data_IF_291067433680
#
_entry.id   IF_291067433680
#
_cell.length_a   1.000
_cell.length_b   1.000
_cell.length_c   1.000
_cell.angle_alpha   90.00
_cell.angle_beta   90.00
_cell.angle_gamma   90.00
#
_symmetry.space_group_name_H-M   'P 1'
#
loop_
_entity.id
_entity.type
_entity.pdbx_description
1 polymer ?
#
# COMPACT_ATOMS: atom_id res chain seq x y z
N UNK A 1 4.21 -0.56 20.84
CA UNK A 1 3.08 0.61 20.68
C UNK A 1 3.12 0.15 18.61
N UNK A 2 4.62 -0.70 18.13
CA UNK A 2 4.45 -1.01 16.79
C UNK A 2 3.47 -1.85 15.90
N UNK A 3 3.53 -2.82 16.97
CA UNK A 3 2.22 -3.71 16.57
C UNK A 3 1.12 -3.62 16.78
N UNK A 4 0.87 -3.02 17.64
CA UNK A 4 -0.56 -2.25 17.78
C UNK A 4 -1.13 -1.04 16.50
N UNK A 5 0.06 -0.29 16.01
CA UNK A 5 -0.20 0.10 14.22
C UNK A 5 -0.62 -1.00 13.71
N UNK A 6 0.60 -1.94 13.39
CA UNK A 6 0.58 -2.74 12.53
C UNK A 6 -1.13 -3.75 12.39
N UNK A 7 -1.59 -4.07 13.54
CA UNK A 7 -3.14 -4.69 13.72
C UNK A 7 -3.77 -3.90 13.42
N UNK A 8 -3.80 -2.63 13.74
CA UNK A 8 -4.90 -1.50 13.61
C UNK A 8 -4.90 -1.26 12.40
N UNK A 9 -3.81 -1.25 11.43
CA UNK A 9 -3.66 -1.26 9.86
C UNK A 9 -4.14 -2.39 9.35
N UNK A 10 -4.29 -3.57 9.86
CA UNK A 10 -4.88 -4.61 9.04
C UNK A 10 -6.19 -4.56 9.26
N UNK A 11 -7.14 -4.44 10.60
CA UNK A 11 -8.03 -4.31 10.86
C UNK A 11 -9.11 -3.32 10.34
N UNK A 12 -8.48 -1.78 9.81
CA UNK A 12 -9.21 -1.02 8.78
C UNK A 12 -9.38 -1.45 7.30
N UNK A 13 -8.22 -1.47 6.79
CA UNK A 13 -8.02 -1.95 5.84
C UNK A 13 -8.86 -2.84 5.03
N UNK A 14 -9.29 -4.11 6.27
CA UNK A 14 -10.50 -5.74 6.23
C UNK A 14 -11.36 -5.28 5.98
N UNK A 15 -11.86 -3.86 7.08
CA UNK A 15 -13.34 -3.48 6.99
C UNK A 15 -13.51 -2.45 5.94
N UNK A 16 -12.52 -1.89 5.44
CA UNK A 16 -13.04 -1.01 4.07
C UNK A 16 -13.02 -2.24 3.16
N UNK A 17 -11.97 -3.12 2.83
CA UNK A 17 -12.58 -3.90 1.82
C UNK A 17 -13.80 -4.83 1.82
N UNK A 18 -14.07 -4.98 2.89
CA UNK A 18 -15.30 -5.73 3.43
C UNK A 18 -16.54 -5.10 2.99
N UNK A 19 -16.55 -3.55 3.15
CA UNK A 19 -17.67 -2.30 3.02
C UNK A 19 -17.73 -2.23 1.88
N UNK A 20 -16.86 -2.55 0.69
CA UNK A 20 -16.27 -1.96 -0.37
C UNK A 20 -17.04 -3.29 -1.43
N UNK A 21 -16.64 -4.55 -0.60
CA UNK A 21 -17.64 -5.99 -0.75
C UNK A 21 -18.93 -5.73 -0.86
N UNK A 22 -19.52 -5.25 -0.01
CA UNK A 22 -20.95 -5.57 0.25
C UNK A 22 -21.58 -4.04 -0.60
N UNK A 23 -20.78 -3.38 -1.09
CA UNK A 23 -21.25 -1.84 -1.73
C UNK A 23 -21.17 -2.58 -3.45
N UNK A 24 -20.27 -3.30 -3.97
CA UNK A 24 -20.27 -3.72 -4.97
C UNK A 24 -20.90 -5.12 -5.41
N UNK A 25 -22.03 -5.48 -4.26
CA UNK A 25 -22.38 -6.65 -4.16
C UNK A 25 -21.11 -7.67 -4.76
N UNK A 26 -20.09 -7.58 -4.40
CA UNK A 26 -19.04 -8.63 -5.47
C UNK A 26 -18.21 -9.64 -4.06
N UNK A 27 -18.29 -11.35 -4.38
CA UNK A 27 -17.72 -12.10 -3.22
C UNK A 27 -16.37 -11.56 -2.25
N UNK A 28 -16.95 -11.37 -1.07
CA UNK A 28 -15.53 -10.93 -0.43
C UNK A 28 -14.67 -11.48 -0.93
N UNK A 29 -14.24 -13.04 -1.03
CA UNK A 29 -12.99 -13.62 -1.38
C UNK A 29 -12.94 -13.12 -3.04
N UNK A 30 -13.36 -12.81 -3.92
CA UNK A 30 -13.02 -12.41 -5.09
C UNK A 30 -12.35 -10.45 -4.50
N UNK A 31 -12.71 -9.76 -3.42
CA UNK A 31 -12.32 -8.33 -3.18
C UNK A 31 -11.68 -8.61 -2.07
N UNK A 32 -10.72 -9.22 -1.68
CA UNK A 32 -9.85 -9.77 -0.47
C UNK A 32 -8.62 -9.60 -0.87
N UNK A 33 -8.45 -10.70 -1.76
CA UNK A 33 -6.92 -10.53 -2.37
C UNK A 33 -6.42 -9.14 -3.19
N UNK A 34 -7.60 -8.83 -3.93
CA UNK A 34 -7.66 -7.60 -5.23
C UNK A 34 -7.44 -5.89 -4.34
N UNK A 35 -8.62 -6.34 -3.61
CA UNK A 35 -8.87 -5.07 -2.51
C UNK A 35 -7.40 -4.71 -1.58
N UNK A 36 -6.76 -5.88 -0.82
CA UNK A 36 -5.32 -5.62 -0.26
C UNK A 36 -4.68 -5.16 -1.22
N UNK A 37 -4.18 -5.96 -2.07
CA UNK A 37 -3.19 -5.17 -3.42
C UNK A 37 -3.36 -3.97 -3.76
N UNK A 38 -4.85 -3.90 -4.04
CA UNK A 38 -4.69 -2.12 -4.60
C UNK A 38 -4.45 -1.32 -3.40
N UNK A 39 -4.90 -1.20 -2.04
CA UNK A 39 -4.70 -0.37 -1.52
C UNK A 39 -2.77 -1.01 -1.37
N UNK A 40 -2.55 -1.73 -1.33
CA UNK A 40 -0.57 -1.65 -1.00
C UNK A 40 -0.38 -0.74 -2.28
N UNK A 41 -0.54 -0.93 -3.48
CA UNK A 41 -0.19 -0.14 -4.80
C UNK A 41 -0.51 0.94 -4.90
N UNK A 42 -1.47 1.17 -3.93
CA UNK A 42 -1.77 2.58 -4.39
C UNK A 42 -1.56 3.84 -3.19
N UNK A 43 -1.01 2.99 -2.04
CA UNK A 43 -0.22 3.37 -1.21
C UNK A 43 1.16 3.65 -1.65
N UNK A 44 1.74 2.72 -2.12
CA UNK A 44 3.43 2.72 -2.88
C UNK A 44 3.39 3.76 -4.31
N UNK A 45 2.45 3.99 -4.75
CA UNK A 45 2.73 5.06 -5.95
C UNK A 45 2.55 6.43 -5.18
N UNK A 46 1.57 6.89 -4.13
CA UNK A 46 1.46 7.88 -3.83
C UNK A 46 3.03 8.55 -2.76
N UNK A 47 3.48 6.86 -2.42
CA UNK A 47 4.79 7.42 -1.71
C UNK A 47 6.14 7.83 -2.72
N UNK A 48 5.96 7.01 -3.77
CA UNK A 48 6.83 7.24 -4.86
C UNK A 48 6.79 8.49 -5.82
N UNK A 49 5.62 8.51 -5.80
CA UNK A 49 4.84 10.21 -6.49
C UNK A 49 5.55 11.65 -5.87
N UNK A 50 4.91 11.69 -4.79
CA UNK A 50 5.85 12.82 -3.57
C UNK A 50 7.31 12.46 -3.57
N UNK A 51 7.66 11.35 -3.63
CA UNK A 51 9.56 11.40 -3.14
C UNK A 51 9.82 11.99 -4.77
N UNK A 52 9.67 11.65 -6.14
CA UNK A 52 9.57 12.19 -7.16
C UNK A 52 9.58 13.63 -7.41
N UNK A 53 8.57 14.00 -7.00
CA UNK A 53 8.25 15.54 -6.41
C UNK A 53 9.09 16.34 -5.73
N UNK A 54 9.18 15.96 -5.23
CA UNK A 54 10.19 16.48 -3.92
C UNK A 54 11.40 16.59 -4.60
N UNK A 55 12.20 15.47 -5.02
CA UNK A 55 13.44 15.56 -6.16
C UNK A 55 13.35 16.51 -7.25
N UNK A 56 12.20 16.56 -7.63
CA UNK A 56 12.20 17.63 -8.80
C UNK A 56 11.79 19.18 -8.47
N UNK A 57 11.37 19.20 -7.52
CA UNK A 57 11.31 20.58 -6.62
C UNK A 57 12.74 21.41 -6.51
N UNK A 58 13.46 20.16 -5.59
CA UNK A 58 14.98 20.21 -4.95
C UNK A 58 15.91 20.99 -6.26
N UNK A 59 15.90 19.72 -7.65
CA UNK A 59 16.18 19.64 -9.39
C UNK A 59 16.80 21.05 -9.20
N UNK A 60 14.75 22.15 -9.39
CA UNK A 60 14.46 22.95 -10.36
C UNK A 60 15.02 23.85 -9.11
N UNK A 61 15.05 24.07 -7.90
CA UNK A 61 15.28 25.43 -7.07
C UNK A 61 16.61 25.49 -7.45
N UNK A 62 17.57 24.15 -7.45
CA UNK A 62 18.89 24.05 -7.28
C UNK A 62 19.70 24.92 -8.89
N UNK A 63 18.83 24.56 -9.59
CA UNK A 63 19.22 24.65 -10.83
C UNK A 63 18.54 26.09 -11.44
N UNK A 64 17.96 26.89 -11.24
CA UNK A 64 17.32 28.09 -11.58
C UNK A 64 17.95 29.38 -10.32
N UNK A 65 17.87 29.03 -9.32
CA UNK A 65 17.89 30.28 -7.93
C UNK A 65 19.44 29.74 -7.56
N UNK A 66 20.48 28.27 -7.87
CA UNK A 66 21.56 28.25 -6.93
C UNK A 66 21.25 27.63 -5.66
N UNK A 67 19.89 27.77 -4.62
CA UNK A 67 20.00 27.53 -3.82
C UNK A 67 19.72 26.19 -3.32
N UNK A 68 19.98 25.03 -2.24
CA UNK A 68 19.83 24.04 -1.98
C UNK A 68 18.95 23.76 -0.78
N UNK A 69 17.71 23.16 -1.49
CA UNK A 69 16.43 23.05 -0.64
C UNK A 69 16.33 22.05 0.19
N UNK A 70 17.04 20.65 -0.09
CA UNK A 70 17.16 20.10 0.16
C UNK A 70 17.83 18.89 -0.80
N UNK A 71 18.08 17.73 -0.09
CA UNK A 71 18.93 16.54 -1.07
C UNK A 71 18.37 15.88 -2.33
N UNK A 72 18.81 15.84 -3.27
CA UNK A 72 18.06 14.84 -4.34
C UNK A 72 18.41 13.42 -4.40
N UNK A 73 18.23 12.48 -3.99
CA UNK A 73 17.86 11.05 -3.90
C UNK A 73 17.13 9.78 -4.77
N UNK A 74 17.74 8.94 -4.88
CA UNK A 74 16.81 7.92 -5.21
C UNK A 74 15.65 7.69 -4.79
N UNK A 75 15.12 7.02 -4.67
CA UNK A 75 13.62 6.75 -3.85
C UNK A 75 14.31 5.22 -3.50
N UNK A 76 13.83 6.05 -2.05
CA UNK A 76 14.16 4.60 -1.24
C UNK A 76 12.77 3.71 -0.55
N UNK A 77 12.41 2.48 -0.54
CA UNK A 77 11.48 2.20 0.08
C UNK A 77 11.48 2.13 1.79
N UNK A 78 10.54 2.66 2.63
CA UNK A 78 10.76 2.82 3.72
C UNK A 78 10.19 1.76 4.41
N UNK A 79 10.20 0.65 5.36
CA UNK A 79 9.57 -0.20 6.01
C UNK A 79 8.93 0.30 7.15
N UNK A 80 7.81 0.94 6.81
CA UNK A 80 6.83 1.83 8.15
C UNK A 80 6.07 0.89 8.65
N UNK A 81 5.71 0.67 9.75
CA UNK A 81 4.53 0.00 10.47
C UNK A 81 3.36 -0.04 9.77
N UNK A 82 2.59 1.13 9.08
CA UNK A 82 1.67 0.88 7.95
C UNK A 82 2.04 -0.12 6.95
N UNK A 83 2.86 0.22 6.26
CA UNK A 83 3.36 -0.38 5.02
C UNK A 83 3.60 -2.20 5.34
N UNK A 84 4.06 -2.85 6.37
CA UNK A 84 4.29 -3.96 7.27
C UNK A 84 2.89 -4.30 7.80
N UNK A 85 1.69 -3.80 7.77
CA UNK A 85 0.38 -4.45 8.11
C UNK A 85 -0.18 -4.27 6.82
N UNK A 86 0.33 -3.42 5.97
CA UNK A 86 -1.19 -4.04 4.18
C UNK A 86 -0.08 -4.73 3.89
N UNK A 87 1.33 -4.84 3.75
CA UNK A 87 1.32 -5.71 3.27
C UNK A 87 1.29 -7.52 3.58
N UNK A 88 1.34 -7.55 5.24
CA UNK A 88 0.78 -8.26 5.97
C UNK A 88 -0.78 -9.04 5.88
N UNK A 89 -1.29 -7.66 5.29
CA UNK A 89 -2.78 -8.49 4.50
C UNK A 89 -3.00 -8.74 3.08
N UNK A 90 -2.10 -8.32 2.71
CA UNK A 90 -1.88 -8.67 1.02
C UNK A 90 -1.52 -10.50 1.03
N UNK A 91 -0.23 -10.69 1.95
CA UNK A 91 0.07 -11.87 2.25
C UNK A 91 -1.07 -12.63 2.84
N UNK A 92 -1.35 -12.41 3.24
CA UNK A 92 -2.88 -12.94 4.41
C UNK A 92 -3.69 -13.39 3.45
N UNK A 93 -4.67 -12.81 2.37
CA UNK A 93 -5.51 -12.53 1.52
C UNK A 93 -5.21 -13.52 0.53
N UNK A 94 -3.84 -13.41 0.12
CA UNK A 94 -3.48 -14.59 -1.26
C UNK A 94 -3.19 -15.61 -0.30
N UNK A 95 -2.73 -16.16 0.72
CA UNK A 95 -3.08 -17.64 1.30
C UNK A 95 -4.56 -17.69 1.40
N UNK A 96 -5.29 -17.13 1.71
CA UNK A 96 -6.34 -17.34 2.35
C UNK A 96 -7.74 -17.78 0.50
N UNK A 97 -7.05 -16.44 -0.18
CA UNK A 97 -8.04 -16.87 -1.38
C UNK A 97 -7.11 -17.92 -2.31
N UNK A 98 -5.80 -18.16 -2.11
CA UNK A 98 -5.65 -19.32 -2.94
C UNK A 98 -5.67 -20.77 -2.31
N UNK A 99 -5.68 -20.62 -0.89
CA UNK A 99 -6.16 -22.37 -0.18
C UNK A 99 -8.24 -22.17 -1.02
N UNK A 100 -9.16 -21.21 -1.03
CA UNK A 100 -10.56 -21.13 -1.07
C UNK A 100 -10.80 -21.63 -2.75
N UNK A 101 -9.22 -20.90 -3.81
CA UNK A 101 -10.09 -21.38 -4.91
C UNK A 101 -9.25 -22.74 -5.24
N UNK A 102 -8.60 -23.10 -4.96
CA UNK A 102 -7.19 -24.98 -4.68
C UNK A 102 -8.58 -25.71 -5.18
N UNK A 103 -9.43 -25.99 -4.53
CA UNK A 103 -11.07 -26.88 -5.26
C UNK A 103 -10.88 -27.03 -6.91
N UNK A 104 -10.88 -26.00 -7.24
CA UNK A 104 -11.46 -25.33 -8.68
C UNK A 104 -10.24 -25.92 -9.72
N UNK A 105 -9.02 -26.01 -9.27
CA UNK A 105 -7.72 -26.74 -10.00
C UNK A 105 -7.56 -27.80 -9.83
N UNK A 106 -8.23 -28.95 -8.86
CA UNK A 106 -8.12 -30.30 -8.59
C UNK A 106 -9.19 -31.03 -9.61
#
# INVERSE_FOLDING_TARGET
>A
MKALKISLTIVVELALIYLFSIMVGWSFMDTFFLGSLAIFAITWLIIMSNYRNNNMDHAVSKTLTGVETGEIKPFQFVFTPYIAGTLSLVLISFVITAIYYLPYFL
#
